data_IF_552246582482
#
_entry.id   IF_552246582482
#
_cell.length_a   1.000
_cell.length_b   1.000
_cell.length_c   1.000
_cell.angle_alpha   90.00
_cell.angle_beta   90.00
_cell.angle_gamma   90.00
#
_symmetry.space_group_name_H-M   'P 1'
#
loop_
_entity.id
_entity.type
_entity.pdbx_description
1 polymer ?
#
# COMPACT_ATOMS: atom_id res chain seq x y z
N UNK A 1 -60.35 39.16 -5.71
CA UNK A 1 -60.24 37.72 -4.95
C UNK A 1 -59.05 37.30 -6.40
N UNK A 2 -57.82 37.07 -5.45
CA UNK A 2 -56.78 35.80 -5.89
C UNK A 2 -55.70 36.14 -4.82
N UNK A 3 -55.53 35.07 -3.90
CA UNK A 3 -54.22 34.74 -3.18
C UNK A 3 -53.63 33.74 -3.94
N UNK A 4 -52.72 34.70 -4.21
CA UNK A 4 -51.22 33.51 -4.23
C UNK A 4 -50.54 32.59 -2.68
N UNK A 5 -50.83 31.38 -2.77
CA UNK A 5 -50.67 30.48 -2.40
C UNK A 5 -49.11 29.66 -2.33
N UNK A 6 -47.78 30.79 -1.41
CA UNK A 6 -46.39 30.18 -1.70
C UNK A 6 -46.16 28.83 -1.20
N UNK A 7 -45.70 28.22 -1.97
CA UNK A 7 -45.53 26.15 -1.76
C UNK A 7 -43.86 26.51 -1.17
N UNK A 8 -44.13 26.45 0.11
CA UNK A 8 -41.93 26.88 0.20
C UNK A 8 -41.52 25.10 0.15
N UNK A 9 -41.06 24.96 -0.52
CA UNK A 9 -40.14 23.80 -0.85
C UNK A 9 -39.23 23.52 0.09
N UNK A 10 -38.98 22.61 1.92
CA UNK A 10 -37.78 22.85 2.53
C UNK A 10 -37.14 21.69 1.49
N UNK A 11 -36.07 21.88 1.45
CA UNK A 11 -34.75 21.50 0.88
C UNK A 11 -34.39 20.58 2.16
N UNK A 12 -34.34 19.17 1.98
CA UNK A 12 -33.93 18.25 3.30
C UNK A 12 -32.39 18.32 2.45
N UNK A 13 -31.06 18.89 2.86
CA UNK A 13 -29.80 18.53 2.94
C UNK A 13 -29.11 17.26 3.87
N UNK A 14 -29.37 16.21 2.82
CA UNK A 14 -28.20 15.05 3.66
C UNK A 14 -27.02 15.29 3.62
N UNK A 15 -26.22 15.41 4.85
CA UNK A 15 -24.81 15.53 4.79
C UNK A 15 -24.51 14.70 5.13
N UNK A 16 -24.02 13.66 3.89
CA UNK A 16 -22.98 12.16 3.71
C UNK A 16 -21.46 12.94 4.50
N UNK A 17 -21.16 12.22 5.85
CA UNK A 17 -20.36 12.14 6.70
C UNK A 17 -19.35 10.82 5.87
N UNK A 18 -18.15 11.57 5.53
CA UNK A 18 -16.75 10.84 4.94
C UNK A 18 -16.53 9.87 6.16
N UNK A 19 -16.71 8.50 6.48
CA UNK A 19 -16.27 7.39 6.92
C UNK A 19 -14.60 7.15 6.73
N UNK A 20 -14.11 8.07 7.62
CA UNK A 20 -12.69 7.93 7.97
C UNK A 20 -12.48 6.18 8.92
N UNK A 21 -11.89 5.56 7.71
CA UNK A 21 -11.16 4.44 8.10
C UNK A 21 -10.52 4.17 9.62
N UNK A 22 -10.66 4.05 11.08
CA UNK A 22 -10.24 4.11 12.18
C UNK A 22 -9.82 2.84 12.73
N UNK A 23 -8.53 3.20 12.64
CA UNK A 23 -7.73 2.24 13.19
C UNK A 23 -8.12 1.44 14.63
N UNK A 24 -8.30 0.00 13.99
CA UNK A 24 -9.23 -1.17 15.41
C UNK A 24 -7.65 -1.68 16.16
N UNK A 25 -8.02 -2.13 17.23
CA UNK A 25 -7.08 -2.84 17.71
C UNK A 25 -7.55 -4.60 17.20
N UNK A 26 -6.76 -5.27 17.13
CA UNK A 26 -6.45 -6.61 16.69
C UNK A 26 -7.85 -7.02 16.70
N UNK A 27 -8.42 -7.45 14.97
CA UNK A 27 -9.97 -7.65 15.02
C UNK A 27 -10.21 -9.06 15.99
N UNK A 28 -11.45 -9.06 16.61
CA UNK A 28 -11.33 -9.94 17.73
C UNK A 28 -11.58 -11.33 16.99
N UNK A 29 -10.81 -12.19 17.35
CA UNK A 29 -11.01 -13.93 17.08
C UNK A 29 -9.81 -13.81 15.91
N UNK A 30 -9.40 -12.68 15.03
CA UNK A 30 -8.39 -12.66 14.12
C UNK A 30 -7.08 -13.74 14.05
N UNK A 31 -7.11 -14.75 12.85
CA UNK A 31 -5.88 -15.31 13.40
C UNK A 31 -4.74 -15.15 11.84
N UNK A 32 -3.58 -15.86 11.74
CA UNK A 32 -2.84 -15.82 10.39
C UNK A 32 -3.62 -15.94 8.63
N UNK A 33 -2.92 -14.76 8.24
CA UNK A 33 -3.53 -14.94 6.93
C UNK A 33 -3.22 -15.86 5.95
N UNK A 34 -3.82 -16.72 5.21
CA UNK A 34 -3.58 -17.93 4.56
C UNK A 34 -2.58 -16.72 3.14
N UNK A 35 -1.72 -17.65 2.87
CA UNK A 35 -0.53 -16.96 1.85
C UNK A 35 -1.52 -16.50 0.97
N UNK A 36 -2.36 -17.47 0.05
CA UNK A 36 -2.98 -17.19 -1.05
C UNK A 36 -3.93 -16.25 -1.07
N UNK A 37 -4.38 -15.82 -0.09
CA UNK A 37 -5.41 -14.38 0.48
C UNK A 37 -4.72 -12.91 -0.04
N UNK A 38 -3.18 -13.27 0.80
CA UNK A 38 -2.14 -12.11 0.91
C UNK A 38 -1.81 -11.89 -0.29
N UNK A 39 -1.35 -13.19 -1.36
CA UNK A 39 -0.94 -13.33 -2.93
C UNK A 39 -1.82 -12.55 -3.50
N UNK A 40 -3.11 -12.67 -3.50
CA UNK A 40 -4.03 -12.09 -4.20
C UNK A 40 -4.19 -10.81 -4.22
N UNK A 41 -4.17 -10.14 -2.95
CA UNK A 41 -4.12 -9.07 -2.22
C UNK A 41 -3.18 -8.27 -3.05
N UNK A 42 -2.11 -8.57 -3.11
CA UNK A 42 -0.50 -8.47 -3.41
C UNK A 42 -0.15 -8.11 -5.35
N UNK A 43 -0.07 -9.64 -5.63
CA UNK A 43 0.32 -9.75 -6.49
C UNK A 43 -0.25 -8.92 -8.04
N UNK A 44 0.62 -8.13 -8.62
CA UNK A 44 0.51 -7.49 -9.74
C UNK A 44 0.34 -6.06 -9.05
N UNK A 45 0.32 -5.76 -7.89
CA UNK A 45 -0.34 -4.60 -7.70
C UNK A 45 1.11 -3.39 -6.93
N UNK A 46 0.78 -2.45 -7.30
CA UNK A 46 1.81 -1.65 -5.94
C UNK A 46 0.68 -0.70 -4.80
N UNK A 47 1.65 -0.79 -3.51
CA UNK A 47 1.07 -0.39 -2.76
C UNK A 47 1.37 1.09 -2.72
N UNK A 48 0.74 2.24 -2.48
CA UNK A 48 1.32 3.35 -2.37
C UNK A 48 0.81 3.49 -1.19
N UNK A 49 2.12 4.38 -0.74
CA UNK A 49 2.97 5.22 0.85
C UNK A 49 1.74 6.59 0.66
N UNK A 50 0.48 6.61 1.54
CA UNK A 50 -0.15 7.37 1.59
C UNK A 50 0.19 8.25 2.69
N UNK A 51 1.32 8.63 3.50
CA UNK A 51 1.67 9.28 4.33
C UNK A 51 2.75 10.04 3.69
N UNK A 52 3.73 9.18 2.46
CA UNK A 52 5.36 9.47 2.62
C UNK A 52 5.10 10.42 0.99
N UNK A 53 6.45 10.19 0.33
CA UNK A 53 7.09 10.86 -0.77
C UNK A 53 6.48 10.69 -1.82
N UNK A 54 5.04 10.03 -2.39
CA UNK A 54 4.29 10.20 -3.60
C UNK A 54 4.88 8.99 -3.76
N UNK A 55 5.62 7.98 -3.62
CA UNK A 55 5.96 6.89 -4.12
C UNK A 55 5.22 5.30 -3.57
N UNK A 56 5.88 4.27 -3.63
CA UNK A 56 5.24 3.27 -3.20
C UNK A 56 5.87 2.10 -3.73
N UNK A 57 5.50 0.62 -3.24
CA UNK A 57 5.89 -0.49 -3.28
C UNK A 57 5.50 -1.53 -4.97
N UNK A 58 5.94 -1.86 -5.68
CA UNK A 58 5.64 -2.85 -6.89
C UNK A 58 5.77 -4.70 -6.51
N UNK A 59 4.71 -5.24 -6.65
CA UNK A 59 4.63 -6.72 -6.00
C UNK A 59 4.35 -7.18 -7.14
N UNK A 60 5.46 -7.95 -8.03
CA UNK A 60 5.84 -8.29 -9.19
C UNK A 60 4.90 -10.21 -8.79
N UNK A 61 3.81 -10.66 -9.41
CA UNK A 61 3.38 -12.00 -9.36
C UNK A 61 4.14 -12.87 -8.88
N UNK A 62 5.81 -12.74 -10.05
CA UNK A 62 6.82 -13.70 -9.87
C UNK A 62 7.81 -13.34 -8.59
N UNK A 63 7.33 -12.82 -7.59
CA UNK A 63 7.84 -12.47 -6.37
C UNK A 63 8.89 -11.41 -6.09
N UNK A 64 9.22 -10.65 -7.36
CA UNK A 64 10.15 -9.40 -7.19
C UNK A 64 9.47 -8.05 -6.58
N UNK A 65 10.22 -7.32 -5.67
CA UNK A 65 10.20 -6.19 -5.24
C UNK A 65 10.77 -5.40 -5.59
N UNK A 66 9.72 -4.09 -6.26
CA UNK A 66 10.16 -2.70 -6.78
C UNK A 66 9.65 -1.08 -6.13
N UNK A 67 10.42 -0.47 -5.56
CA UNK A 67 10.41 0.69 -4.90
C UNK A 67 10.59 1.98 -5.61
N UNK A 68 9.72 2.98 -5.51
CA UNK A 68 10.13 4.44 -5.85
C UNK A 68 9.72 5.28 -4.57
N UNK A 69 10.18 6.26 -4.71
CA UNK A 69 10.05 7.67 -3.87
C UNK A 69 10.12 9.12 -4.64
N UNK A 70 9.52 9.86 -4.88
CA UNK A 70 9.39 11.14 -5.04
C UNK A 70 10.68 12.08 -4.55
N UNK A 71 10.28 11.67 -3.57
CA UNK A 71 11.41 12.47 -2.46
C UNK A 71 12.95 12.48 -3.02
N UNK A 72 12.98 10.80 -3.06
CA UNK A 72 14.12 10.51 -3.76
C UNK A 72 14.11 9.94 -4.64
N UNK A 73 13.79 10.96 -5.79
CA UNK A 73 13.48 10.52 -7.34
C UNK A 73 14.92 9.39 -7.88
N UNK A 74 15.59 10.07 -7.82
CA UNK A 74 17.19 9.41 -8.10
C UNK A 74 17.77 8.41 -7.72
N UNK A 75 16.83 7.41 -6.73
CA UNK A 75 17.07 6.22 -5.83
C UNK A 75 15.87 5.24 -6.50
N UNK A 76 16.11 4.15 -5.88
CA UNK A 76 15.49 3.23 -6.47
C UNK A 76 15.96 1.62 -5.25
N UNK A 77 14.66 1.02 -5.08
CA UNK A 77 14.59 0.17 -4.29
C UNK A 77 14.29 -1.27 -5.15
N UNK A 78 14.76 -2.63 -4.89
CA UNK A 78 14.98 -3.22 -5.70
C UNK A 78 15.08 -4.74 -5.34
N UNK A 79 14.71 -5.68 -5.05
CA UNK A 79 14.67 -7.11 -4.66
C UNK A 79 13.38 -8.11 -4.50
N UNK A 80 12.98 -8.86 -3.57
CA UNK A 80 11.88 -9.66 -3.48
C UNK A 80 11.12 -9.43 -2.68
N UNK A 81 9.76 -9.90 -2.60
CA UNK A 81 8.65 -10.63 -1.79
C UNK A 81 8.36 -11.58 -1.81
N UNK A 82 8.33 -11.87 -0.48
CA UNK A 82 8.07 -13.63 0.13
C UNK A 82 6.29 -13.42 1.28
N UNK A 83 5.66 -14.50 1.49
CA UNK A 83 4.86 -14.55 2.56
C UNK A 83 5.25 -15.79 3.85
N UNK A 84 5.38 -15.60 4.79
CA UNK A 84 5.65 -16.74 5.66
C UNK A 84 4.19 -17.54 6.07
N UNK A 85 4.78 -18.51 7.02
CA UNK A 85 3.76 -19.47 7.09
C UNK A 85 2.94 -18.71 8.34
N UNK A 86 2.71 -17.38 9.30
CA UNK A 86 2.42 -16.93 10.00
C UNK A 86 1.59 -15.66 9.14
N UNK A 87 1.47 -15.19 7.86
CA UNK A 87 0.88 -14.62 7.17
C UNK A 87 1.61 -13.30 7.48
N UNK A 88 2.56 -12.71 7.72
CA UNK A 88 3.38 -11.75 7.19
C UNK A 88 3.87 -11.54 5.62
N UNK A 89 4.34 -10.66 4.88
CA UNK A 89 4.31 -10.66 3.66
C UNK A 89 5.67 -9.49 3.76
N UNK A 90 6.76 -10.45 4.05
CA UNK A 90 8.10 -9.85 4.30
C UNK A 90 8.94 -9.17 2.76
N UNK A 91 9.43 -8.46 2.53
CA UNK A 91 10.04 -6.99 2.08
C UNK A 91 11.73 -7.13 1.74
N UNK A 92 12.53 -7.69 0.91
CA UNK A 92 13.71 -7.73 1.23
C UNK A 92 14.52 -6.83 -0.28
N UNK A 93 14.56 -5.65 -0.04
CA UNK A 93 15.18 -4.25 -0.66
C UNK A 93 16.74 -4.56 -0.63
N UNK A 94 17.21 -4.26 -1.67
CA UNK A 94 18.31 -3.03 -2.07
C UNK A 94 18.14 -2.06 -2.51
N UNK A 95 18.73 -0.96 -1.62
CA UNK A 95 18.59 0.72 -1.97
C UNK A 95 19.69 0.81 -2.79
N UNK A 96 19.48 1.56 -4.10
CA UNK A 96 20.39 2.04 -5.37
C UNK A 96 19.94 3.55 -4.93
N UNK A 97 21.16 3.92 -5.31
CA UNK A 97 21.79 5.84 -5.01
C UNK A 97 22.38 6.07 -6.22
N UNK A 98 23.10 7.33 -6.24
CA UNK A 98 23.61 7.98 -7.36
C UNK A 98 24.89 8.34 -6.35
N UNK A 99 26.03 7.77 -7.12
CA UNK A 99 27.38 8.01 -6.31
C UNK A 99 28.59 8.36 -7.70
N UNK A 100 29.75 8.30 -6.69
CA UNK A 100 30.57 9.42 -8.07
C UNK A 100 31.24 8.37 -8.80
N UNK A 101 31.24 7.12 -9.02
CA UNK A 101 31.64 6.29 -10.44
C UNK A 101 30.57 5.40 -10.66
N UNK A 102 30.60 4.60 -9.30
CA UNK A 102 28.70 3.64 -9.92
C UNK A 102 27.67 3.76 -8.77
N UNK A 103 26.44 3.32 -9.00
CA UNK A 103 25.81 3.55 -8.01
C UNK A 103 26.30 2.74 -6.69
N UNK A 104 25.92 3.71 -5.89
CA UNK A 104 25.60 3.44 -4.65
C UNK A 104 24.70 2.06 -4.23
N UNK A 105 25.21 1.13 -3.12
CA UNK A 105 24.22 -0.03 -2.79
C UNK A 105 24.32 -0.44 -1.49
N UNK A 106 23.00 -0.28 -0.79
CA UNK A 106 23.01 -1.36 0.59
C UNK A 106 21.58 -1.61 0.31
N UNK A 107 21.27 -3.11 1.68
CA UNK A 107 20.39 -3.51 2.23
C UNK A 107 19.69 -2.81 2.40
N UNK A 108 18.32 -2.89 2.36
CA UNK A 108 17.27 -1.79 3.68
C UNK A 108 16.76 -2.29 4.80
N UNK A 109 17.33 -3.98 4.63
CA UNK A 109 16.46 -4.95 5.91
C UNK A 109 15.21 -5.17 5.65
N UNK A 110 14.89 -6.64 6.33
CA UNK A 110 13.64 -7.31 5.75
C UNK A 110 12.43 -6.55 6.57
N UNK A 111 11.92 -6.01 5.72
CA UNK A 111 10.26 -5.67 6.64
C UNK A 111 8.91 -6.03 6.25
N UNK A 112 8.77 -6.95 7.58
CA UNK A 112 7.51 -7.52 7.61
C UNK A 112 6.38 -7.39 7.66
N UNK A 113 5.12 -6.88 6.75
CA UNK A 113 4.00 -6.32 7.31
C UNK A 113 3.12 -7.69 7.57
N UNK A 114 2.52 -7.92 9.08
CA UNK A 114 1.62 -8.99 9.42
C UNK A 114 0.28 -8.50 8.88
N UNK A 115 -0.69 -9.55 8.65
CA UNK A 115 -2.14 -9.98 7.86
C UNK A 115 -2.73 -10.95 8.54
N UNK A 116 -3.53 -10.64 9.03
CA UNK A 116 -4.80 -11.64 9.86
C UNK A 116 -6.25 -11.31 8.52
N UNK A 117 -6.81 -12.57 9.05
CA UNK A 117 -7.89 -12.58 8.65
C UNK A 117 -9.27 -12.50 10.18
N UNK A 118 -10.32 -11.90 9.57
CA UNK A 118 -10.70 -12.15 10.78
C UNK A 118 -12.04 -12.88 10.55
N UNK A 119 -12.90 -12.90 11.85
CA UNK A 119 -14.60 -13.93 11.55
C UNK A 119 -15.04 -14.14 10.24
N UNK A 120 -15.24 -12.83 9.53
CA UNK A 120 -16.19 -12.68 8.16
C UNK A 120 -15.10 -12.95 7.13
N UNK A 121 -14.07 -13.32 7.12
CA UNK A 121 -13.08 -12.94 6.00
C UNK A 121 -12.73 -11.78 5.40
N UNK A 122 -12.30 -10.84 6.15
CA UNK A 122 -11.80 -9.09 5.71
C UNK A 122 -10.29 -10.04 6.44
N UNK A 123 -9.48 -9.24 5.24
CA UNK A 123 -7.76 -9.14 5.16
C UNK A 123 -7.24 -7.92 6.27
N UNK A 124 -7.10 -7.98 7.15
CA UNK A 124 -6.25 -6.74 7.73
C UNK A 124 -4.92 -6.71 7.97
N UNK A 125 -3.95 -5.74 7.43
CA UNK A 125 -2.75 -5.49 7.83
C UNK A 125 -2.37 -4.88 8.58
N UNK A 126 -1.09 -5.05 9.58
CA UNK A 126 -0.44 -3.75 10.73
C UNK A 126 1.02 -3.71 10.18
N UNK A 127 1.80 -2.66 10.59
CA UNK A 127 3.26 -2.57 9.86
C UNK A 127 4.02 -3.21 11.32
N UNK A 128 5.29 -3.19 10.95
CA UNK A 128 6.16 -3.45 12.24
C UNK A 128 6.02 -2.06 12.86
N UNK A 129 6.02 -2.70 14.10
CA UNK A 129 5.79 -1.86 15.29
C UNK A 129 4.53 -0.78 15.59
N UNK A 130 3.67 -0.82 14.63
CA UNK A 130 2.33 -0.17 14.86
C UNK A 130 1.00 -1.46 15.62
N UNK A 131 0.65 -0.93 16.27
CA UNK A 131 -0.46 -1.55 17.01
C UNK A 131 -1.86 -1.64 16.60
N UNK A 132 -1.89 -0.76 15.44
CA UNK A 132 -3.06 -0.67 15.15
C UNK A 132 -3.10 -1.67 13.73
N UNK A 133 -4.59 -2.05 13.37
CA UNK A 133 -5.06 -2.87 12.36
C UNK A 133 -5.69 -1.93 11.24
N UNK A 134 -5.70 -2.19 10.22
CA UNK A 134 -6.00 -1.78 8.61
C UNK A 134 -6.86 -2.76 7.79
N UNK A 135 -7.74 -2.38 7.45
CA UNK A 135 -8.26 -3.15 6.62
C UNK A 135 -7.83 -3.21 5.16
N UNK A 136 -7.46 -4.42 4.61
CA UNK A 136 -6.69 -4.72 3.05
C UNK A 136 -7.98 -4.35 1.78
N UNK A 137 -8.28 -3.28 1.78
CA UNK A 137 -9.66 -3.34 0.95
C UNK A 137 -9.14 -2.09 -0.33
N UNK A 138 -10.21 -1.50 -0.83
CA UNK A 138 -10.48 -0.84 -1.71
C UNK A 138 -9.79 1.13 -2.12
N UNK A 139 -9.41 0.97 -0.45
CA UNK A 139 -9.18 2.37 0.16
C UNK A 139 -7.48 1.99 0.53
N UNK A 140 -6.99 0.64 0.64
CA UNK A 140 -5.76 0.01 0.64
C UNK A 140 -4.54 0.92 0.46
N UNK A 141 -4.88 1.68 -0.28
CA UNK A 141 -3.84 2.23 -0.86
C UNK A 141 -3.06 1.01 -2.24
N UNK A 142 -3.74 0.27 -2.59
CA UNK A 142 -3.16 -0.74 -3.27
C UNK A 142 -3.87 -0.53 -4.69
N UNK A 143 -2.90 -0.65 -5.89
CA UNK A 143 -3.18 -0.44 -6.95
C UNK A 143 -2.93 -1.30 -7.91
N UNK A 144 -3.62 -1.28 -9.00
CA UNK A 144 -3.43 -2.56 -10.33
C UNK A 144 -2.29 -2.21 -10.54
N UNK A 145 -1.12 -3.31 -11.04
CA UNK A 145 -0.11 -2.70 -12.19
C UNK A 145 1.30 -2.05 -11.29
N UNK A 146 2.50 -1.84 -12.29
CA UNK A 146 3.70 -1.37 -12.07
C UNK A 146 3.61 0.15 -12.26
N UNK A 147 2.70 0.81 -10.89
CA UNK A 147 2.90 2.31 -10.95
C UNK A 147 3.77 3.11 -11.18
N UNK A 148 4.72 2.89 -10.70
CA UNK A 148 5.96 3.76 -11.20
C UNK A 148 7.49 2.88 -11.95
N UNK A 149 6.41 2.59 -12.73
CA UNK A 149 7.50 1.43 -13.88
C UNK A 149 8.41 2.61 -14.81
N UNK A 150 7.84 3.43 -15.31
CA UNK A 150 8.60 4.43 -15.78
C UNK A 150 9.46 5.17 -15.30
N UNK A 151 9.18 5.72 -13.73
CA UNK A 151 10.29 6.28 -12.93
C UNK A 151 11.31 5.74 -12.56
N UNK A 152 11.00 3.84 -12.35
CA UNK A 152 12.31 2.96 -11.85
C UNK A 152 13.34 2.94 -13.22
N UNK A 153 12.84 3.09 -14.22
CA UNK A 153 13.47 2.49 -15.68
C UNK A 153 14.73 3.73 -16.12
N UNK A 154 14.06 4.83 -15.97
CA UNK A 154 14.95 6.18 -16.05
C UNK A 154 15.31 6.28 -15.18
N UNK A 155 15.38 5.56 -13.07
CA UNK A 155 16.51 6.07 -12.25
C UNK A 155 17.52 4.75 -12.67
N UNK A 156 17.11 3.42 -12.82
CA UNK A 156 17.83 2.35 -13.62
C UNK A 156 19.27 2.88 -14.02
N UNK A 157 18.73 3.36 -15.44
CA UNK A 157 19.34 4.35 -16.47
C UNK A 157 20.59 5.10 -16.29
N UNK A 158 20.03 5.94 -15.32
CA UNK A 158 20.92 7.27 -14.76
C UNK A 158 21.89 6.89 -13.30
N UNK A 159 21.28 5.21 -13.07
CA UNK A 159 22.70 4.57 -12.17
C UNK A 159 23.27 3.86 -12.51
N UNK A 160 22.96 3.45 -14.43
CA UNK A 160 24.08 2.61 -15.24
C UNK A 160 23.95 1.14 -15.46
N UNK A 161 22.43 1.13 -14.93
CA UNK A 161 21.66 -0.50 -14.85
C UNK A 161 21.27 -0.88 -16.57
#
# INVERSE_FOLDING_TARGET
>A
MRALTAIVFAAMATVVAPTVALADPIPSGAKPAPSSKITKAYAGKTDLWDSGCGGGIYFSPSGQARAWCKESSDSLGAGTWSIDANGNLCQDLTWYWPSTRTAGASPGGSTCISHVVDRWGQLWRSWPGDDDWWPVDRNAGLVRGYKFQSQILETRSKLGF
#
